data_IF_657136959961
#
_entry.id   IF_657136959961
#
_cell.length_a   1.000
_cell.length_b   1.000
_cell.length_c   1.000
_cell.angle_alpha   90.00
_cell.angle_beta   90.00
_cell.angle_gamma   90.00
#
_symmetry.space_group_name_H-M   'P 1'
#
loop_
_entity.id
_entity.type
_entity.pdbx_description
1 polymer ?
#
# COMPACT_ATOMS: atom_id res chain seq x y z
N UNK A 1 -13.54 10.25 -9.70
CA UNK A 1 -14.00 10.43 -8.00
C UNK A 1 -13.80 11.25 -7.15
N UNK A 2 -14.19 12.45 -6.23
CA UNK A 2 -13.41 12.81 -5.08
C UNK A 2 -11.81 12.88 -4.36
N UNK A 3 -11.42 13.69 -4.41
CA UNK A 3 -9.72 13.36 -3.76
C UNK A 3 -9.54 14.47 -2.64
N UNK A 4 -9.56 13.39 -1.68
CA UNK A 4 -9.68 14.06 0.24
C UNK A 4 -8.18 14.15 0.34
N UNK A 5 -7.61 15.01 1.51
CA UNK A 5 -6.71 14.74 1.98
C UNK A 5 -6.29 13.83 3.12
N UNK A 6 -5.06 13.27 3.09
CA UNK A 6 -4.63 12.51 4.49
C UNK A 6 -4.93 13.75 5.67
N UNK A 7 -4.59 14.64 6.07
CA UNK A 7 -5.17 15.60 6.82
C UNK A 7 -6.55 15.86 7.32
N UNK A 8 -7.40 15.06 6.74
CA UNK A 8 -9.19 14.95 6.44
C UNK A 8 -9.30 13.84 7.69
N UNK A 9 -10.74 14.29 8.04
CA UNK A 9 -11.08 13.51 9.34
C UNK A 9 -11.83 12.47 8.74
N UNK A 10 -11.91 12.19 7.58
CA UNK A 10 -12.39 11.63 6.43
C UNK A 10 -11.79 10.57 6.57
N UNK A 11 -9.86 10.56 6.97
CA UNK A 11 -8.89 9.91 6.30
C UNK A 11 -8.94 9.01 7.81
N UNK A 12 -9.48 9.18 8.70
CA UNK A 12 -9.77 8.31 10.39
C UNK A 12 -9.59 7.00 10.56
N UNK A 13 -10.73 6.56 9.50
CA UNK A 13 -11.21 5.21 9.79
C UNK A 13 -9.86 4.23 9.01
N UNK A 14 -9.31 4.75 8.20
CA UNK A 14 -8.35 4.00 7.33
C UNK A 14 -6.87 4.13 7.88
N UNK A 15 -6.27 5.52 8.36
CA UNK A 15 -5.23 5.48 9.06
C UNK A 15 -4.62 6.51 9.63
N UNK A 16 -3.37 6.94 9.86
CA UNK A 16 -3.24 8.16 10.40
C UNK A 16 -1.67 8.75 9.83
N UNK A 17 -1.59 10.02 10.23
CA UNK A 17 -0.60 10.93 9.29
C UNK A 17 0.53 10.50 10.52
N UNK A 18 1.94 10.17 11.01
CA UNK A 18 2.59 10.02 11.56
C UNK A 18 3.36 11.62 11.78
N UNK A 19 3.75 12.10 12.76
CA UNK A 19 5.12 12.99 12.81
C UNK A 19 5.89 13.09 14.05
N UNK A 20 6.71 13.53 14.09
CA UNK A 20 8.26 13.52 14.81
C UNK A 20 9.22 11.82 14.56
N UNK A 21 8.87 11.37 13.42
CA UNK A 21 10.32 10.62 13.06
C UNK A 21 10.46 11.71 11.39
N UNK A 22 12.21 11.95 11.33
CA UNK A 22 12.42 12.72 10.29
C UNK A 22 13.16 11.50 9.75
N UNK A 23 12.29 11.76 8.29
CA UNK A 23 12.86 10.58 7.33
C UNK A 23 13.53 10.78 6.00
N UNK A 24 14.35 11.86 5.99
CA UNK A 24 14.88 12.83 5.40
C UNK A 24 16.36 11.79 4.51
N UNK A 25 16.61 11.01 5.23
CA UNK A 25 17.52 10.05 4.61
C UNK A 25 17.24 9.37 4.10
N UNK A 26 15.94 8.72 4.33
CA UNK A 26 15.40 7.62 3.44
C UNK A 26 15.06 8.46 2.15
N UNK A 27 14.15 9.26 2.33
CA UNK A 27 13.62 10.27 1.32
C UNK A 27 14.99 10.27 -0.07
N UNK A 28 16.29 10.72 0.60
CA UNK A 28 17.07 11.06 0.00
C UNK A 28 18.04 9.78 -0.66
N UNK A 29 17.87 8.63 0.14
CA UNK A 29 18.31 7.14 -0.57
C UNK A 29 17.51 7.00 -1.30
N UNK A 30 15.99 7.25 -1.48
CA UNK A 30 14.76 7.03 -2.66
C UNK A 30 15.30 8.25 -4.27
N UNK A 31 16.17 8.92 -4.32
CA UNK A 31 16.25 9.53 -5.35
C UNK A 31 17.32 8.35 -6.27
N UNK A 32 17.92 7.36 -6.20
CA UNK A 32 18.47 6.55 -6.87
C UNK A 32 17.48 5.65 -7.87
N UNK A 33 16.61 5.24 -6.97
CA UNK A 33 15.24 4.36 -7.13
C UNK A 33 14.22 4.16 -8.27
N UNK A 34 14.26 3.42 -9.44
CA UNK A 34 13.83 3.70 -11.15
C UNK A 34 11.81 4.12 -10.62
N UNK A 35 11.39 4.97 -11.51
CA UNK A 35 10.41 4.98 -11.51
C UNK A 35 9.55 5.06 -12.82
N UNK A 36 9.22 3.60 -13.42
CA UNK A 36 9.30 3.74 -14.76
C UNK A 36 7.53 4.42 -15.02
N UNK A 37 7.81 4.83 -16.17
CA UNK A 37 6.71 5.17 -17.31
C UNK A 37 5.34 4.22 -17.34
N UNK A 38 5.24 2.90 -17.41
CA UNK A 38 4.68 2.03 -18.18
C UNK A 38 3.72 1.01 -17.23
N UNK A 39 4.59 1.30 -16.18
CA UNK A 39 4.58 -0.04 -15.22
C UNK A 39 4.49 1.05 -13.30
N UNK A 40 4.51 -0.14 -12.57
CA UNK A 40 4.62 -0.38 -11.32
C UNK A 40 5.91 -1.03 -10.93
N UNK A 41 6.78 -0.84 -10.36
CA UNK A 41 7.53 -1.61 -9.57
C UNK A 41 7.22 -1.34 -8.21
N UNK A 42 7.65 -2.79 -7.41
CA UNK A 42 7.51 -3.12 -6.55
C UNK A 42 8.95 -3.94 -5.77
N UNK A 43 9.60 -3.51 -4.78
CA UNK A 43 10.92 -3.97 -4.20
C UNK A 43 10.08 -4.10 -2.56
N UNK A 44 10.16 -5.22 -2.07
CA UNK A 44 9.89 -5.61 -0.75
C UNK A 44 10.96 -5.18 0.26
N UNK A 45 12.23 -5.45 0.22
CA UNK A 45 13.67 -4.98 0.83
C UNK A 45 13.98 -4.32 0.31
N UNK A 46 14.65 -3.83 0.16
CA UNK A 46 16.42 -2.36 0.08
C UNK A 46 17.23 -2.25 0.60
N UNK A 47 18.53 -2.96 0.53
CA UNK A 47 19.31 -2.73 1.66
C UNK A 47 19.84 -1.38 2.22
N UNK A 48 19.49 -0.19 0.97
CA UNK A 48 20.16 1.14 1.04
C UNK A 48 18.91 1.69 1.81
N UNK A 49 17.59 1.46 2.09
CA UNK A 49 16.85 1.89 3.00
C UNK A 49 16.86 1.73 4.37
N UNK A 50 17.01 0.38 4.43
CA UNK A 50 17.28 -0.61 5.46
C UNK A 50 18.37 0.01 6.45
N UNK A 51 19.20 -0.09 6.13
CA UNK A 51 20.32 1.09 6.73
C UNK A 51 20.49 2.48 6.73
N UNK A 52 19.22 3.02 6.46
CA UNK A 52 19.25 4.16 7.17
C UNK A 52 18.65 4.77 8.34
N UNK A 53 19.22 5.58 8.45
CA UNK A 53 19.46 5.97 10.12
C UNK A 53 17.85 6.31 10.70
N UNK A 54 17.29 6.71 10.20
CA UNK A 54 15.40 6.36 10.30
C UNK A 54 14.96 5.10 10.49
N UNK A 55 15.88 4.89 9.99
CA UNK A 55 14.46 2.93 10.07
C UNK A 55 14.86 1.80 11.10
N UNK A 56 15.59 2.22 11.96
CA UNK A 56 15.58 2.22 13.22
C UNK A 56 14.51 2.84 14.08
N UNK A 57 14.35 3.99 14.09
CA UNK A 57 13.22 5.10 14.84
C UNK A 57 12.47 4.35 14.20
N UNK A 58 11.66 4.26 13.19
CA UNK A 58 10.82 3.28 12.31
C UNK A 58 10.17 1.81 13.11
N UNK A 59 11.12 1.44 13.15
CA UNK A 59 11.44 0.23 14.10
C UNK A 59 10.49 0.16 15.02
N UNK A 60 11.47 0.80 16.11
CA UNK A 60 11.14 1.24 17.43
C UNK A 60 10.19 1.71 17.96
N UNK A 61 9.40 2.62 17.07
CA UNK A 61 8.53 3.62 17.21
C UNK A 61 6.95 3.11 16.97
N UNK A 62 7.09 2.71 15.63
CA UNK A 62 5.72 2.71 15.08
C UNK A 62 5.56 0.51 14.95
N UNK A 63 6.35 0.30 14.77
CA UNK A 63 6.29 -1.52 15.50
C UNK A 63 6.74 -1.96 16.53
N UNK A 64 7.62 -1.15 17.67
CA UNK A 64 7.10 -1.79 18.78
C UNK A 64 8.73 -2.95 18.93
N UNK A 65 10.15 -2.57 18.19
CA UNK A 65 10.98 -2.68 17.80
C UNK A 65 11.25 -4.70 17.16
N UNK A 66 9.66 -4.43 16.42
CA UNK A 66 9.83 -5.80 15.69
C UNK A 66 10.35 -5.73 14.97
N UNK A 67 11.24 -6.82 14.15
CA UNK A 67 11.68 -6.55 12.61
C UNK A 67 11.01 -6.24 11.69
N UNK A 68 11.70 -5.13 11.23
CA UNK A 68 10.71 -4.85 9.72
C UNK A 68 11.80 -4.88 8.62
N UNK A 69 10.76 -4.83 7.67
CA UNK A 69 11.67 -4.48 5.89
C UNK A 69 11.50 -3.30 5.57
N UNK A 70 11.89 -2.83 4.63
CA UNK A 70 12.00 -1.19 4.07
C UNK A 70 12.16 -1.44 2.75
N UNK A 71 11.11 -0.87 1.58
CA UNK A 71 11.33 -1.33 0.47
C UNK A 71 10.54 0.28 -0.63
N UNK A 72 10.04 -0.23 -1.40
CA UNK A 72 9.89 1.12 -1.84
C UNK A 72 8.47 -0.03 -3.08
N UNK A 73 7.44 0.93 -3.55
CA UNK A 73 6.36 1.31 -4.66
C UNK A 73 7.08 2.25 -5.54
N UNK A 74 7.27 2.10 -6.71
CA UNK A 74 7.50 2.91 -7.86
C UNK A 74 6.78 3.00 -9.19
N UNK A 75 6.50 3.93 -9.87
CA UNK A 75 6.28 4.08 -11.03
C UNK A 75 4.96 4.86 -11.75
N UNK A 76 4.38 4.27 -12.41
CA UNK A 76 2.88 4.68 -13.15
C UNK A 76 1.45 4.49 -12.52
N UNK A 77 0.75 4.72 -12.07
CA UNK A 77 -0.84 4.20 -11.73
C UNK A 77 -1.88 5.18 -12.04
N UNK A 78 -3.29 4.77 -12.27
CA UNK A 78 -4.15 5.82 -11.89
C UNK A 78 -5.70 5.01 -12.00
N UNK A 79 -5.62 3.63 -11.90
CA UNK A 79 -6.41 2.97 -11.72
C UNK A 79 -6.58 1.51 -10.11
N UNK A 80 -8.07 1.45 -10.14
CA UNK A 80 -8.02 0.72 -8.89
C UNK A 80 -7.93 -0.57 -9.18
N UNK A 81 -6.92 -1.13 -9.84
CA UNK A 81 -7.00 -2.98 -10.16
C UNK A 81 -6.95 -3.78 -9.43
N UNK A 82 -6.62 -3.41 -8.13
CA UNK A 82 -6.99 -4.13 -7.42
C UNK A 82 -6.83 -3.53 -5.67
N UNK A 83 -6.87 -4.23 -4.94
CA UNK A 83 -6.94 -4.13 -3.45
C UNK A 83 -6.36 -5.25 -2.43
N UNK A 84 -5.50 -4.77 -1.61
CA UNK A 84 -4.50 -5.60 -0.64
C UNK A 84 -4.91 -4.75 0.56
N UNK A 85 -4.58 -6.39 1.57
CA UNK A 85 -4.62 -6.14 2.54
C UNK A 85 -3.44 -6.84 3.67
N UNK A 86 -2.94 -6.53 4.91
CA UNK A 86 -1.98 -7.20 5.76
C UNK A 86 -2.63 -7.60 7.02
N UNK A 87 -1.91 -8.37 7.74
CA UNK A 87 -2.26 -8.60 8.96
C UNK A 87 -1.21 -7.01 9.79
N UNK A 88 -1.06 -6.78 9.68
CA UNK A 88 -0.11 -5.49 10.33
C UNK A 88 -0.75 -4.05 9.38
N UNK A 89 -0.28 -3.09 10.34
CA UNK A 89 -0.43 -2.02 9.53
C UNK A 89 1.03 -1.70 8.47
N UNK A 90 0.62 -1.32 7.73
CA UNK A 90 2.18 -0.45 6.77
C UNK A 90 2.43 0.91 6.82
N UNK A 91 3.42 0.84 6.65
CA UNK A 91 3.91 2.71 7.21
C UNK A 91 4.24 2.98 5.45
N UNK A 92 3.54 3.85 5.28
CA UNK A 92 3.95 4.50 4.35
C UNK A 92 5.00 5.77 4.17
N UNK A 93 6.19 6.52 3.27
CA UNK A 93 6.88 7.12 3.13
C UNK A 93 6.26 8.11 2.05
N UNK A 94 5.63 9.31 1.33
CA UNK A 94 5.10 9.79 0.20
C UNK A 94 6.92 10.50 -0.17
N UNK A 95 7.51 9.75 -1.18
CA UNK A 95 8.54 10.28 -1.74
C UNK A 95 8.04 11.46 -2.53
N UNK A 96 7.05 11.31 -3.49
CA UNK A 96 6.29 12.33 -4.10
C UNK A 96 5.10 12.39 -3.91
N UNK A 97 4.50 13.15 -4.07
CA UNK A 97 2.63 13.60 -3.47
C UNK A 97 2.71 12.54 -5.06
N UNK A 98 1.27 11.40 -4.37
CA UNK A 98 0.72 10.64 -4.74
C UNK A 98 -0.86 10.25 -4.29
N UNK A 99 -1.44 9.64 -4.77
CA UNK A 99 -3.15 9.32 -3.94
C UNK A 99 -2.85 8.03 -3.74
N UNK A 100 -3.75 7.66 -2.93
CA UNK A 100 -4.32 5.99 -2.23
C UNK A 100 -5.32 5.99 -2.43
N UNK A 101 -6.07 4.92 -3.10
CA UNK A 101 -7.75 4.79 -2.92
C UNK A 101 -8.04 3.58 -1.64
N UNK A 102 -8.99 3.92 -1.17
CA UNK A 102 -8.82 3.61 -0.05
C UNK A 102 -10.02 2.51 0.44
N UNK A 103 -9.99 1.38 0.88
CA UNK A 103 -11.33 0.75 1.31
C UNK A 103 -11.63 0.10 2.62
N UNK A 104 -12.37 -0.80 3.21
CA UNK A 104 -12.19 -1.13 4.71
C UNK A 104 -12.26 -2.97 4.56
N UNK A 105 -11.73 -3.21 5.06
CA UNK A 105 -11.65 -5.24 4.94
C UNK A 105 -13.22 -5.24 5.83
N UNK A 106 -13.70 -4.73 6.42
CA UNK A 106 -14.97 -4.90 6.86
C UNK A 106 -15.95 -5.10 6.39
N UNK A 107 -15.65 -4.25 4.74
CA UNK A 107 -16.64 -4.14 3.43
C UNK A 107 -16.68 -5.57 2.66
N UNK A 108 -15.62 -6.16 2.92
CA UNK A 108 -15.84 -7.70 2.15
C UNK A 108 -16.32 -8.19 2.64
N UNK A 109 -17.58 -9.04 1.34
CA UNK A 109 -18.48 -10.13 1.59
C UNK A 109 -18.08 -10.99 1.81
N UNK A 110 -18.94 -12.04 2.59
CA UNK A 110 -18.57 -13.18 2.87
C UNK A 110 -17.82 -14.57 1.59
N UNK A 111 -18.89 -13.91 0.19
CA UNK A 111 -18.11 -13.94 -1.33
C UNK A 111 -17.26 -13.35 -1.88
N UNK A 112 -16.41 -13.40 -0.90
CA UNK A 112 -15.41 -12.61 -1.33
C UNK A 112 -15.53 -11.41 -2.31
N UNK A 113 -16.17 -10.24 -2.58
CA UNK A 113 -16.26 -9.67 -3.31
C UNK A 113 -16.45 -8.03 -2.53
N UNK A 114 -15.93 -7.31 -3.77
CA UNK A 114 -16.07 -5.81 -2.68
C UNK A 114 -16.76 -4.78 -3.77
N UNK A 115 -17.38 -3.74 -3.12
CA UNK A 115 -18.17 -2.83 -4.05
C UNK A 115 -17.27 -1.50 -4.17
N UNK A 116 -16.70 -0.78 -5.18
CA UNK A 116 -15.87 -0.02 -5.39
C UNK A 116 -16.56 1.19 -5.35
N UNK A 117 -18.30 1.37 -5.25
CA UNK A 117 -18.37 2.47 -4.81
C UNK A 117 -18.06 2.82 -3.09
N UNK A 118 -17.58 2.23 -2.61
CA UNK A 118 -17.29 3.04 -0.92
C UNK A 118 -15.63 3.21 -1.41
N UNK A 119 -15.37 3.24 -2.16
CA UNK A 119 -13.61 3.69 -2.09
C UNK A 119 -14.05 5.03 -2.00
N UNK A 120 -12.89 5.49 -0.99
CA UNK A 120 -12.56 7.56 -1.01
C UNK A 120 -10.92 7.18 -1.34
N UNK A 121 -10.72 8.40 -2.32
CA UNK A 121 -9.31 8.64 -2.77
C UNK A 121 -8.76 9.72 -2.06
N UNK A 122 -7.35 9.65 -1.47
CA UNK A 122 -6.72 10.32 -0.31
C UNK A 122 -5.70 11.16 -1.28
N UNK A 123 -5.16 11.67 -1.38
CA UNK A 123 -3.87 13.33 -1.15
C UNK A 123 -3.03 12.44 0.15
N UNK A 124 -1.82 12.16 -0.39
CA UNK A 124 -0.50 12.01 0.46
C UNK A 124 0.61 12.87 -0.36
N UNK A 125 0.90 14.36 0.53
CA UNK A 125 1.57 15.22 -0.21
C UNK A 125 3.46 14.09 0.14
N UNK A 126 4.23 14.69 -0.79
CA UNK A 126 5.75 14.42 -0.86
C UNK A 126 5.99 14.95 0.57
N UNK A 127 6.84 13.87 1.82
CA UNK A 127 7.39 14.25 2.78
C UNK A 127 6.73 13.83 3.97
N UNK A 128 5.21 13.37 3.94
CA UNK A 128 4.18 12.59 4.93
C UNK A 128 4.16 11.26 4.83
N UNK A 129 4.78 10.88 6.06
CA UNK A 129 4.47 9.75 6.70
C UNK A 129 3.20 9.04 6.90
N UNK A 130 2.51 8.17 6.62
CA UNK A 130 1.59 7.76 7.08
C UNK A 130 1.62 6.23 7.54
N UNK A 131 0.48 6.37 8.92
CA UNK A 131 0.16 4.40 8.47
C UNK A 131 -1.15 4.27 7.93
N UNK A 132 -1.14 2.96 7.23
CA UNK A 132 -2.34 2.56 6.71
C UNK A 132 -2.69 1.48 7.55
N UNK A 133 -3.65 1.50 8.59
CA UNK A 133 -4.47 0.39 9.05
C UNK A 133 -4.01 -1.01 8.72
N UNK A 134 -3.74 -1.96 9.32
CA UNK A 134 -4.31 -3.61 9.03
C UNK A 134 -5.62 -3.75 8.37
N UNK A 135 -6.39 -2.65 8.69
CA UNK A 135 -7.55 -2.86 8.03
C UNK A 135 -8.60 -2.16 6.79
N UNK A 136 -7.47 -1.46 6.40
CA UNK A 136 -7.33 -0.64 5.85
C UNK A 136 -7.21 -1.76 4.00
N UNK A 137 -8.20 -1.19 3.09
CA UNK A 137 -7.78 -1.89 1.98
C UNK A 137 -6.78 -1.10 1.19
N UNK A 138 -6.02 -1.29 0.42
CA UNK A 138 -5.19 -0.41 -0.31
C UNK A 138 -4.23 -1.28 -1.64
N UNK A 139 -3.91 0.07 -2.41
CA UNK A 139 -3.08 -1.25 -3.40
C UNK A 139 -1.74 -0.20 -4.30
N UNK A 140 -1.31 -0.26 -4.71
CA UNK A 140 -0.14 0.72 -6.05
C UNK A 140 -0.57 1.96 -6.12
N UNK A 141 0.19 2.83 -5.25
CA UNK A 141 -0.28 4.82 -5.37
C UNK A 141 -0.16 4.97 -6.79
N UNK A 142 -1.42 5.72 -6.89
CA UNK A 142 -1.97 6.77 -8.32
C UNK A 142 -1.10 7.89 -8.30
N UNK A 143 -0.75 8.57 -9.39
CA UNK A 143 -0.10 9.50 -9.75
C UNK A 143 -0.59 10.89 -9.32
N UNK A 144 -0.25 11.82 -8.96
CA UNK A 144 -0.60 13.28 -9.10
C UNK A 144 0.06 13.91 -10.43
N UNK A 145 0.91 13.84 -10.83
CA UNK A 145 1.73 14.10 -11.60
C UNK A 145 2.01 13.43 -12.82
N UNK A 146 2.18 13.43 -14.23
CA UNK A 146 2.74 12.91 -15.16
C UNK A 146 4.16 12.03 -15.00
N UNK A 147 4.75 12.83 -13.69
CA UNK A 147 6.24 12.00 -13.63
C UNK A 147 5.97 10.60 -12.90
N UNK A 148 4.72 10.63 -12.78
CA UNK A 148 4.90 8.78 -11.18
C UNK A 148 4.69 9.41 -10.09
N UNK A 149 4.54 8.44 -9.23
CA UNK A 149 4.39 8.56 -7.87
C UNK A 149 5.66 7.40 -7.41
N UNK A 150 6.44 7.99 -6.06
CA UNK A 150 7.62 7.14 -5.68
C UNK A 150 6.85 7.26 -3.95
N UNK A 151 7.15 6.02 -3.58
CA UNK A 151 6.29 5.70 -2.19
C UNK A 151 7.83 4.46 -1.51
N UNK A 152 8.10 4.94 -0.38
CA UNK A 152 8.77 4.06 0.72
C UNK A 152 7.52 3.13 1.38
N UNK A 153 8.24 1.74 1.86
CA UNK A 153 7.03 0.84 2.12
C UNK A 153 7.93 0.02 3.03
N UNK A 154 6.77 0.42 4.11
CA UNK A 154 7.66 -0.43 5.56
C UNK A 154 6.55 -1.23 6.00
N UNK A 155 7.00 -2.77 6.47
CA UNK A 155 6.07 -3.60 7.06
C UNK A 155 7.02 -4.60 7.85
N UNK A 156 6.31 -5.62 8.48
CA UNK A 156 7.24 -6.45 9.14
C UNK A 156 8.05 -7.51 8.17
N UNK A 157 8.83 -7.88 8.57
CA UNK A 157 9.43 -8.15 7.96
C UNK A 157 9.70 -9.93 7.21
N UNK A 158 9.28 -10.29 6.17
CA UNK A 158 9.05 -11.16 5.15
C UNK A 158 7.89 -11.28 4.72
N UNK A 159 7.02 -9.77 5.15
CA UNK A 159 5.67 -9.48 4.11
C UNK A 159 6.11 -9.42 2.95
N UNK A 160 5.11 -9.82 1.66
CA UNK A 160 4.65 -9.88 0.69
C UNK A 160 6.40 -10.84 0.00
N UNK A 161 6.52 -11.63 0.28
CA UNK A 161 7.60 -12.81 0.05
C UNK A 161 6.96 -13.85 -1.06
N UNK A 162 7.30 -14.97 -1.28
CA UNK A 162 6.29 -16.28 -1.80
C UNK A 162 5.70 -17.03 -0.39
N UNK A 163 4.65 -17.57 -0.55
CA UNK A 163 4.70 -18.89 0.73
C UNK A 163 4.66 -20.04 0.07
N UNK A 164 5.05 -20.58 1.61
CA UNK A 164 5.39 -21.78 1.60
C UNK A 164 4.20 -22.88 1.34
N UNK A 165 4.10 -24.12 0.84
CA UNK A 165 3.48 -24.65 0.80
C UNK A 165 2.33 -24.97 2.17
N UNK A 166 1.40 -24.64 1.91
CA UNK A 166 0.26 -24.84 3.08
C UNK A 166 -1.09 -25.82 2.30
N UNK A 167 -1.92 -25.83 3.68
CA UNK A 167 -3.21 -26.53 3.11
C UNK A 167 -4.04 -25.41 3.46
N UNK A 168 -4.81 -25.34 2.60
CA UNK A 168 -5.90 -23.83 2.66
C UNK A 168 -6.99 -24.83 4.18
N UNK A 169 -7.03 -23.77 5.06
CA UNK A 169 -8.01 -24.18 6.68
C UNK A 169 -9.52 -23.26 6.42
N UNK A 170 -9.31 -21.95 5.36
CA UNK A 170 -10.43 -21.30 5.50
C UNK A 170 -10.36 -20.87 3.94
N UNK A 171 -11.65 -19.80 3.84
CA UNK A 171 -12.50 -19.58 2.66
C UNK A 171 -11.03 -18.63 2.47
N UNK A 172 -11.05 -17.65 3.12
CA UNK A 172 -9.88 -16.44 2.83
C UNK A 172 -8.77 -16.51 1.89
N UNK A 173 -8.43 -17.74 2.33
CA UNK A 173 -7.00 -18.69 1.61
C UNK A 173 -7.41 -18.59 -0.13
N UNK A 174 -7.88 -17.92 -0.34
CA UNK A 174 -8.55 -17.92 -1.98
C UNK A 174 -8.28 -16.48 -2.61
N UNK A 175 -8.00 -15.79 -1.47
CA UNK A 175 -7.41 -14.43 -1.47
C UNK A 175 -5.94 -14.45 -1.18
N UNK A 176 -5.10 -15.26 -0.27
CA UNK A 176 -3.67 -15.03 0.03
C UNK A 176 -3.28 -14.96 -1.40
N UNK A 177 -2.18 -13.97 -1.28
CA UNK A 177 -1.79 -13.89 -2.34
C UNK A 177 0.25 -14.17 -2.50
N UNK A 178 -0.01 -13.46 -1.21
CA UNK A 178 1.56 -13.56 -0.82
C UNK A 178 1.67 -13.89 0.75
N UNK A 179 3.36 -14.23 1.40
CA UNK A 179 3.14 -14.25 3.06
C UNK A 179 2.54 -12.72 3.44
N UNK A 180 1.32 -12.84 4.30
CA UNK A 180 0.87 -11.96 4.94
C UNK A 180 0.39 -10.31 3.65
N UNK A 181 -0.13 -11.06 3.16
CA UNK A 181 -1.17 -10.67 1.88
C UNK A 181 -2.31 -10.97 1.52
N UNK A 182 -3.37 -10.56 1.66
CA UNK A 182 -4.39 -11.20 0.36
C UNK A 182 -4.83 -9.72 -0.30
N UNK A 183 -5.56 -10.04 -1.33
CA UNK A 183 -5.64 -9.53 -3.05
C UNK A 183 -6.76 -9.89 -3.09
N UNK A 184 -8.02 -9.21 -3.39
CA UNK A 184 -8.71 -9.05 -5.07
C UNK A 184 -8.51 -8.34 -5.90
N UNK A 185 -8.71 -8.50 -7.22
CA UNK A 185 -8.35 -7.55 -8.22
C UNK A 185 -9.69 -7.32 -8.87
N UNK A 186 -10.11 -6.28 -9.37
CA UNK A 186 -11.26 -5.87 -10.52
C UNK A 186 -10.86 -6.71 -12.12
N UNK A 187 -12.19 -6.96 -12.22
CA UNK A 187 -12.16 -8.21 -13.78
C UNK A 187 -11.13 -7.56 -14.51
N UNK A 188 -11.41 -6.65 -14.86
CA UNK A 188 -10.84 -5.67 -16.16
C UNK A 188 -9.29 -5.55 -15.78
N UNK A 189 -8.29 -5.98 -14.96
CA UNK A 189 -7.07 -6.07 -14.29
C UNK A 189 -6.41 -7.34 -15.32
N UNK A 190 -7.45 -8.67 -15.17
CA UNK A 190 -6.50 -9.67 -15.26
C UNK A 190 -5.71 -10.17 -14.82
N UNK A 191 -4.89 -9.67 -13.30
CA UNK A 191 -4.28 -10.27 -12.27
C UNK A 191 -4.21 -11.87 -12.42
N UNK A 192 -2.96 -12.25 -12.93
CA UNK A 192 -3.23 -13.87 -12.28
C UNK A 192 -3.17 -14.23 -11.05
N UNK A 193 -4.00 -15.01 -10.60
CA UNK A 193 -3.93 -16.25 -9.21
C UNK A 193 -4.65 -15.14 -8.43
N UNK A 194 -5.24 -13.84 -8.81
CA UNK A 194 -6.05 -13.60 -7.82
C UNK A 194 -7.46 -13.39 -7.99
N UNK A 195 -8.55 -13.23 -6.58
CA UNK A 195 -9.70 -13.16 -6.61
C UNK A 195 -10.33 -12.06 -7.44
N UNK A 196 -11.01 -12.21 -8.38
CA UNK A 196 -12.09 -11.12 -9.29
C UNK A 196 -12.96 -10.81 -8.65
N UNK A 197 -12.91 -10.06 -7.20
CA UNK A 197 -13.96 -9.88 -6.61
C UNK A 197 -14.48 -8.22 -6.38
N UNK A 198 -13.51 -7.27 -7.12
CA UNK A 198 -13.99 -6.01 -7.09
C UNK A 198 -15.07 -6.03 -8.32
N UNK A 199 -16.70 -5.54 -7.33
CA UNK A 199 -17.58 -5.34 -8.25
C UNK A 199 -17.63 -3.51 -8.73
N UNK A 200 -18.42 -3.10 -9.61
CA UNK A 200 -18.48 -1.63 -10.31
C UNK A 200 -17.47 -1.20 -10.83
N UNK A 201 -17.43 0.45 -10.91
CA UNK A 201 -16.58 0.76 -11.70
C UNK A 201 -15.33 0.26 -11.29
N UNK A 202 -13.94 0.09 -12.45
CA UNK A 202 -12.50 0.38 -12.12
C UNK A 202 -12.13 1.45 -11.96
N UNK A 203 -12.16 2.22 -10.72
CA UNK A 203 -12.09 3.19 -10.59
C UNK A 203 -10.57 4.12 -11.22
N UNK A 204 -10.68 5.18 -11.40
CA UNK A 204 -9.85 5.61 -11.90
C UNK A 204 -9.63 7.66 -10.91
N UNK A 205 -8.27 7.90 -10.76
CA UNK A 205 -8.04 9.39 -10.43
C UNK A 205 -8.41 10.37 -11.24
N UNK A 206 -8.27 9.88 -13.15
CA UNK A 206 -8.14 10.58 -13.57
C UNK A 206 -9.84 10.52 -14.13
#
# INVERSE_FOLDING_TARGET
>A
MQILKVTDEAFRPYGKVITGIDVSDIIRAMEKTPCPKDDVVYVASEADLEVCGSAKQISDSLYGGMPIQIGYCNGNNYLLNAVEYHRDSEINVAVTDMILILGKEQDITPEQTYDSSKMEAFLVPAGTVIEVYATTLHYAPCNVAESGFKAVVVLPKGTNTDLDPYTKATKEDEMLFARNKWLLSHPEANIEGSVAGIQGENLSVR
#
